data_IF_153831625513
#
_entry.id   IF_153831625513
#
_cell.length_a   1.000
_cell.length_b   1.000
_cell.length_c   1.000
_cell.angle_alpha   90.00
_cell.angle_beta   90.00
_cell.angle_gamma   90.00
#
_symmetry.space_group_name_H-M   'P 1'
#
loop_
_entity.id
_entity.type
_entity.pdbx_description
1 polymer ?
#
# COMPACT_ATOMS: atom_id res chain seq x y z
N UNK A 1 -6.38 -14.45 12.50
CA UNK A 1 -7.50 -14.12 11.63
C UNK A 1 -7.67 -13.00 10.75
N UNK A 2 -7.03 -12.94 9.80
CA UNK A 2 -7.20 -12.35 8.05
C UNK A 2 -7.76 -10.19 8.47
N UNK A 3 -7.62 -9.83 9.87
CA UNK A 3 -7.72 -8.42 9.05
C UNK A 3 -5.92 -7.67 9.24
N UNK A 4 -4.76 -8.74 9.22
CA UNK A 4 -3.96 -8.42 8.58
C UNK A 4 -4.28 -7.95 7.00
N UNK A 5 -2.72 -6.90 7.06
CA UNK A 5 -3.18 -6.42 5.56
C UNK A 5 -3.98 -6.10 4.88
N UNK A 6 -5.28 -5.44 5.82
CA UNK A 6 -6.48 -5.21 5.10
C UNK A 6 -6.05 -3.61 4.62
N UNK A 7 -5.77 -3.09 5.24
CA UNK A 7 -5.08 -1.44 4.77
C UNK A 7 -4.38 -1.48 3.43
N UNK A 8 -3.71 -2.52 3.00
CA UNK A 8 -2.79 -2.80 1.65
C UNK A 8 -3.99 -3.12 0.76
N UNK A 9 -5.06 -4.22 1.45
CA UNK A 9 -6.38 -4.70 0.49
C UNK A 9 -7.37 -3.71 -0.30
N UNK A 10 -7.75 -3.06 1.11
CA UNK A 10 -8.18 -2.00 0.60
C UNK A 10 -7.94 -1.17 -0.53
N UNK A 11 -6.24 -0.59 0.13
CA UNK A 11 -5.79 0.67 -1.11
C UNK A 11 -5.70 -0.30 -2.36
N UNK A 12 -5.37 -1.73 -2.46
CA UNK A 12 -5.16 -1.94 -3.69
C UNK A 12 -6.17 -2.25 -4.51
N UNK A 13 -7.83 -2.84 -3.77
CA UNK A 13 -8.57 -2.27 -4.35
C UNK A 13 -9.38 -1.13 -4.89
N UNK A 14 -8.73 -0.24 -4.22
CA UNK A 14 -8.89 1.20 -4.75
C UNK A 14 -8.06 1.91 -5.93
N UNK A 15 -7.13 1.17 -6.47
CA UNK A 15 -5.86 1.14 -7.39
C UNK A 15 -6.75 1.62 -8.74
N UNK A 16 -7.67 1.03 -9.37
CA UNK A 16 -7.95 1.91 -10.81
C UNK A 16 -8.69 3.81 -10.31
N UNK A 17 -9.50 3.57 -9.11
CA UNK A 17 -9.77 4.89 -9.00
C UNK A 17 -8.16 6.00 -8.45
N UNK A 18 -7.34 5.47 -7.35
CA UNK A 18 -6.11 6.14 -7.45
C UNK A 18 -5.71 6.30 -8.67
N UNK A 19 -5.61 5.52 -9.40
CA UNK A 19 -4.29 5.87 -10.85
C UNK A 19 -5.48 6.72 -11.51
N UNK A 20 -6.65 6.81 -11.75
CA UNK A 20 -7.52 8.25 -12.15
C UNK A 20 -7.67 9.20 -11.85
N UNK A 21 -7.40 9.42 -10.55
CA UNK A 21 -7.62 10.35 -9.53
C UNK A 21 -6.21 11.27 -9.95
N UNK A 22 -5.16 10.00 -9.76
CA UNK A 22 -3.80 11.03 -9.46
C UNK A 22 -3.54 11.62 -11.28
N UNK A 23 -3.56 10.77 -12.26
CA UNK A 23 -3.86 11.16 -13.16
C UNK A 23 -4.67 12.41 -13.65
N UNK A 24 -5.39 12.30 -13.51
CA UNK A 24 -6.78 13.59 -13.46
C UNK A 24 -6.21 14.88 -13.08
N UNK A 25 -5.68 14.88 -11.67
CA UNK A 25 -5.28 15.73 -10.99
C UNK A 25 -3.86 16.58 -11.17
N UNK A 26 -2.68 15.58 -12.25
CA UNK A 26 -1.53 15.65 -13.13
C UNK A 26 -1.86 16.76 -13.82
N UNK A 27 -2.64 16.05 -15.02
CA UNK A 27 -3.09 16.12 -16.32
C UNK A 27 -4.21 17.46 -16.57
N UNK A 28 -4.71 17.29 -15.81
CA UNK A 28 -6.92 18.28 -15.87
C UNK A 28 -7.33 17.60 -16.66
N UNK A 29 -7.00 15.71 -17.34
CA UNK A 29 -7.54 15.28 -18.19
C UNK A 29 -8.50 14.21 -17.39
N UNK A 30 -9.07 12.81 -18.38
CA UNK A 30 -9.55 12.21 -18.28
C UNK A 30 -8.65 10.92 -18.41
N UNK A 31 -7.90 10.06 -17.57
CA UNK A 31 -7.27 8.85 -17.52
C UNK A 31 -7.40 7.66 -18.62
N UNK A 32 -6.36 7.74 -19.64
CA UNK A 32 -6.64 6.94 -20.54
C UNK A 32 -7.07 5.35 -20.48
N UNK A 33 -7.28 4.97 -18.84
CA UNK A 33 -7.62 3.32 -18.29
C UNK A 33 -8.74 3.43 -18.20
N UNK A 34 -9.34 4.34 -17.54
CA UNK A 34 -10.72 4.45 -17.07
C UNK A 34 -12.01 5.24 -17.22
N UNK A 35 -11.73 6.34 -18.16
CA UNK A 35 -12.36 7.56 -18.69
C UNK A 35 -12.73 8.22 -17.51
N UNK A 36 -12.18 8.03 -16.55
CA UNK A 36 -13.06 8.63 -15.52
C UNK A 36 -12.26 10.27 -15.51
N UNK A 37 -12.96 11.44 -14.96
CA UNK A 37 -12.72 12.91 -14.33
C UNK A 37 -12.14 12.35 -12.94
N UNK A 38 -11.59 13.07 -12.72
CA UNK A 38 -10.57 12.82 -11.11
C UNK A 38 -11.88 13.30 -10.61
N UNK A 39 -12.91 14.13 -10.16
CA UNK A 39 -13.99 14.47 -9.34
C UNK A 39 -14.78 13.25 -9.47
N UNK A 40 -14.87 12.41 -10.38
CA UNK A 40 -16.11 11.05 -10.79
C UNK A 40 -14.75 9.97 -9.91
N UNK A 41 -13.76 9.78 -10.06
CA UNK A 41 -13.03 9.03 -9.95
C UNK A 41 -12.71 8.91 -8.01
N UNK A 42 -12.53 10.35 -7.63
CA UNK A 42 -12.33 10.56 -6.28
C UNK A 42 -13.91 9.71 -5.37
N UNK A 43 -15.06 10.68 -5.77
CA UNK A 43 -16.39 9.48 -5.35
C UNK A 43 -16.52 8.28 -5.69
N UNK A 44 -16.33 8.03 -6.56
CA UNK A 44 -16.30 6.32 -6.43
C UNK A 44 -15.58 5.29 -5.86
N UNK A 45 -14.23 5.82 -5.74
CA UNK A 45 -13.08 5.76 -4.68
C UNK A 45 -13.24 5.74 -3.37
N UNK A 46 -13.93 6.78 -2.80
CA UNK A 46 -14.63 7.06 -1.64
C UNK A 46 -15.70 6.14 -1.33
N UNK A 47 -16.70 6.16 -2.35
CA UNK A 47 -18.02 5.32 -2.42
C UNK A 47 -17.30 4.14 -1.63
N UNK A 48 -16.45 3.67 -2.87
CA UNK A 48 -15.78 2.25 -2.54
C UNK A 48 -14.82 1.95 -0.91
N UNK A 49 -14.05 3.22 -0.89
CA UNK A 49 -13.44 2.57 0.36
C UNK A 49 -14.63 2.54 1.82
N UNK A 50 -15.48 3.68 1.45
CA UNK A 50 -17.03 3.42 3.05
C UNK A 50 -17.27 2.27 3.15
N UNK A 51 -17.77 1.57 1.51
CA UNK A 51 -18.33 0.19 1.58
C UNK A 51 -17.37 -0.59 2.42
N UNK A 52 -15.57 -0.83 2.18
CA UNK A 52 -15.10 -1.39 2.52
C UNK A 52 -14.66 -1.42 4.11
N UNK A 53 -14.72 0.31 4.90
CA UNK A 53 -14.87 -0.51 5.81
C UNK A 53 -15.86 -0.83 6.59
N UNK A 54 -17.36 -0.79 6.14
CA UNK A 54 -18.61 -1.28 6.74
C UNK A 54 -18.18 -2.66 6.02
N UNK A 55 -17.87 -3.47 5.84
CA UNK A 55 -17.18 -4.78 5.40
C UNK A 55 -16.25 -5.21 6.67
N UNK A 56 -15.31 -4.01 6.75
CA UNK A 56 -14.48 -4.32 7.78
C UNK A 56 -14.57 -4.27 9.31
N UNK A 57 -15.72 -3.52 9.75
CA UNK A 57 -16.41 -3.47 10.92
C UNK A 57 -17.38 -4.52 11.10
N UNK A 58 -17.98 -5.15 10.45
CA UNK A 58 -18.84 -6.13 10.57
C UNK A 58 -18.27 -7.23 10.56
N UNK A 59 -16.93 -8.04 9.76
CA UNK A 59 -16.03 -8.80 10.11
C UNK A 59 -15.44 -8.90 11.50
N UNK A 60 -15.07 -7.34 11.75
CA UNK A 60 -14.39 -7.19 12.88
C UNK A 60 -15.06 -7.76 14.24
N UNK A 61 -16.54 -6.93 14.46
CA UNK A 61 -17.35 -7.19 15.17
C UNK A 61 -17.69 -8.90 15.67
N UNK A 62 -17.67 -9.48 14.55
CA UNK A 62 -17.76 -11.19 14.65
C UNK A 62 -16.65 -11.69 15.22
N UNK A 63 -15.61 -11.03 14.38
CA UNK A 63 -14.33 -11.61 15.41
C UNK A 63 -14.07 -11.43 16.51
N UNK A 64 -14.33 -10.13 17.19
CA UNK A 64 -14.60 -9.41 18.86
C UNK A 64 -15.64 -10.14 19.66
N UNK A 65 -16.60 -10.65 18.85
CA UNK A 65 -17.36 -11.44 19.42
C UNK A 65 -17.15 -13.27 19.86
N UNK A 66 -16.53 -13.70 19.23
CA UNK A 66 -16.03 -15.01 19.36
C UNK A 66 -14.76 -14.97 20.21
N UNK A 67 -13.41 -13.98 20.29
CA UNK A 67 -12.78 -13.76 20.95
C UNK A 67 -13.05 -13.98 21.99
N UNK A 68 -14.07 -12.83 22.67
CA UNK A 68 -14.62 -12.61 23.78
C UNK A 68 -15.72 -13.92 24.40
N UNK A 69 -15.64 -14.67 23.76
CA UNK A 69 -16.82 -15.78 23.88
C UNK A 69 -18.26 -15.50 24.09
N UNK A 70 -18.80 -14.20 23.53
CA UNK A 70 -19.87 -13.81 23.51
C UNK A 70 -19.82 -12.49 23.57
N UNK A 71 -18.68 -11.77 24.52
CA UNK A 71 -18.91 -10.16 25.03
C UNK A 71 -17.83 -9.69 24.38
N UNK A 72 -18.57 -8.53 23.43
CA UNK A 72 -17.52 -7.88 22.17
C UNK A 72 -16.75 -6.93 22.74
N UNK A 73 -17.10 -6.59 24.53
CA UNK A 73 -15.74 -5.75 25.07
C UNK A 73 -14.70 -6.59 25.33
N UNK A 74 -14.77 -7.79 26.05
CA UNK A 74 -13.85 -8.81 26.32
C UNK A 74 -13.35 -8.91 25.26
N UNK A 75 -13.86 -9.46 23.88
CA UNK A 75 -12.87 -9.68 22.74
C UNK A 75 -12.06 -8.42 22.03
N UNK A 76 -12.42 -7.60 22.16
CA UNK A 76 -12.18 -6.29 21.54
C UNK A 76 -10.57 -5.85 22.42
N UNK A 77 -10.73 -6.19 23.77
CA UNK A 77 -9.94 -5.64 24.85
C UNK A 77 -8.53 -7.08 24.53
N UNK A 78 -8.90 -8.54 24.36
CA UNK A 78 -8.16 -9.19 24.32
C UNK A 78 -7.65 -9.40 22.71
N UNK A 79 -7.97 -8.52 21.43
CA UNK A 79 -7.15 -8.25 20.39
C UNK A 79 -6.52 -7.27 20.51
N UNK A 80 -7.06 -6.08 21.15
CA UNK A 80 -6.15 -5.12 21.80
C UNK A 80 -5.18 -5.06 22.17
N UNK A 81 -5.15 -6.17 23.46
CA UNK A 81 -3.75 -6.20 24.05
C UNK A 81 -2.75 -7.35 23.42
N UNK A 82 -3.68 -8.69 22.60
CA UNK A 82 -2.55 -9.86 22.73
C UNK A 82 -2.21 -9.54 21.22
N UNK A 83 -3.09 -8.67 20.19
CA UNK A 83 -2.64 -8.60 18.64
C UNK A 83 -2.45 -6.83 18.15
N UNK A 84 -3.45 -6.24 18.62
CA UNK A 84 -2.73 -4.75 17.99
C UNK A 84 -1.39 -4.10 18.40
N UNK A 85 -1.40 -3.95 20.37
CA UNK A 85 -0.57 -3.82 20.62
C UNK A 85 0.81 -4.15 20.23
N UNK A 86 0.91 -5.48 20.42
CA UNK A 86 2.08 -6.29 19.79
C UNK A 86 2.53 -6.55 18.44
N UNK A 87 1.61 -6.37 17.73
CA UNK A 87 2.15 -6.32 15.97
C UNK A 87 2.01 -4.92 15.04
N UNK A 88 1.19 -4.19 15.98
CA UNK A 88 1.16 -2.94 15.00
C UNK A 88 1.80 -1.58 15.99
N UNK A 89 0.91 -0.79 16.39
CA UNK A 89 1.77 0.83 16.80
C UNK A 89 1.07 0.96 18.41
N UNK A 90 1.66 1.43 19.06
CA UNK A 90 1.73 1.70 20.43
C UNK A 90 2.06 0.98 21.56
N UNK A 91 2.68 -0.48 21.14
CA UNK A 91 3.25 -1.64 22.42
C UNK A 91 4.18 -1.06 22.77
N UNK A 92 4.52 -1.50 23.87
CA UNK A 92 5.65 -0.80 25.18
C UNK A 92 6.41 -2.38 24.77
N UNK A 93 8.03 -2.28 24.56
CA UNK A 93 8.45 -3.22 24.50
C UNK A 93 8.78 -3.93 26.41
N UNK A 94 8.50 -3.11 27.03
CA UNK A 94 8.33 -3.79 28.45
C UNK A 94 7.13 -4.77 28.51
N UNK A 95 5.95 -4.59 28.02
CA UNK A 95 5.05 -5.68 28.20
C UNK A 95 4.28 -6.94 27.59
N UNK A 96 5.71 -6.86 26.46
CA UNK A 96 5.63 -8.39 25.74
C UNK A 96 7.16 -8.89 25.56
N UNK A 97 7.25 -10.27 25.37
CA UNK A 97 8.14 -11.20 25.84
C UNK A 97 9.87 -10.32 25.11
N UNK A 98 10.66 -10.26 25.71
CA UNK A 98 11.95 -10.02 25.01
C UNK A 98 11.95 -9.93 23.30
N UNK A 99 11.94 -10.91 22.68
CA UNK A 99 11.79 -11.37 21.49
C UNK A 99 11.20 -9.86 20.72
N UNK A 100 10.26 -9.38 21.30
CA UNK A 100 9.76 -8.39 20.34
C UNK A 100 9.94 -6.84 20.59
N UNK A 101 10.97 -6.53 21.56
CA UNK A 101 11.40 -5.36 21.58
C UNK A 101 12.46 -5.03 20.54
N UNK A 102 13.00 -5.21 19.89
CA UNK A 102 13.86 -4.78 18.74
C UNK A 102 12.74 -4.45 17.72
N UNK A 103 11.41 -4.94 17.29
CA UNK A 103 10.18 -4.77 16.34
C UNK A 103 9.71 -3.75 16.96
N UNK A 104 8.83 -3.76 18.36
CA UNK A 104 8.28 -2.73 19.24
C UNK A 104 8.89 -1.62 19.09
N UNK A 105 10.37 -1.32 19.05
CA UNK A 105 11.06 0.11 18.77
C UNK A 105 11.35 0.29 17.60
N UNK A 106 11.34 -0.45 16.86
CA UNK A 106 11.65 0.08 15.36
C UNK A 106 10.54 1.10 14.70
N UNK A 107 11.50 1.86 13.83
CA UNK A 107 10.23 2.95 13.21
C UNK A 107 9.74 2.30 11.91
N UNK A 108 9.12 3.37 10.89
CA UNK A 108 7.89 2.88 9.97
C UNK A 108 9.41 2.93 9.02
N UNK A 109 10.34 4.04 8.71
CA UNK A 109 11.28 4.74 7.88
C UNK A 109 12.37 2.82 8.07
N UNK A 110 12.87 2.59 9.30
CA UNK A 110 13.46 1.41 9.48
C UNK A 110 13.18 0.23 8.54
N UNK A 111 11.49 -0.35 9.11
CA UNK A 111 10.70 -1.22 7.95
C UNK A 111 10.60 -1.21 7.09
N UNK A 112 10.01 -0.29 6.31
CA UNK A 112 10.68 -0.17 5.08
C UNK A 112 11.60 -0.49 4.44
N UNK A 113 12.69 0.83 4.88
CA UNK A 113 14.38 0.30 4.32
C UNK A 113 14.72 -1.10 4.48
N UNK A 114 14.30 -1.97 5.51
CA UNK A 114 14.23 -3.88 5.01
C UNK A 114 13.98 -3.92 3.80
N UNK A 115 12.82 -3.48 3.27
CA UNK A 115 11.94 -3.81 2.39
C UNK A 115 12.77 -3.04 0.98
N UNK A 116 13.18 -2.14 1.18
CA UNK A 116 13.14 -1.51 -0.04
C UNK A 116 15.38 -1.84 -0.11
N UNK A 117 15.72 -2.38 0.41
CA UNK A 117 17.61 -2.22 0.20
C UNK A 117 17.89 -3.46 -0.75
N UNK A 118 17.07 -4.16 -1.05
CA UNK A 118 17.12 -5.14 -1.95
C UNK A 118 17.88 -4.46 -3.35
N UNK A 119 18.99 -4.71 -3.61
CA UNK A 119 19.72 -4.05 -5.10
C UNK A 119 19.01 -4.26 -6.22
N UNK A 120 18.06 -5.18 -6.87
CA UNK A 120 17.73 -4.90 -7.81
C UNK A 120 16.18 -4.14 -7.62
N UNK A 121 15.57 -4.27 -6.44
CA UNK A 121 14.31 -3.08 -6.36
C UNK A 121 14.58 -1.89 -6.51
N UNK A 122 16.35 -1.28 -5.79
CA UNK A 122 16.75 -0.12 -5.76
C UNK A 122 17.17 0.46 -7.62
N UNK A 123 17.86 -0.64 -8.09
CA UNK A 123 17.83 -0.11 -9.56
C UNK A 123 16.59 -0.59 -9.89
N UNK A 124 15.58 -1.10 -10.28
CA UNK A 124 14.73 -0.63 -10.98
C UNK A 124 13.76 0.45 -10.33
N UNK A 125 13.87 0.86 -9.01
CA UNK A 125 12.96 1.64 -8.81
C UNK A 125 13.53 3.45 -9.26
N UNK A 126 15.11 3.16 -9.00
CA UNK A 126 16.04 4.44 -9.68
C UNK A 126 15.79 4.43 -11.33
N UNK A 127 15.84 3.19 -12.31
CA UNK A 127 15.76 3.26 -13.27
C UNK A 127 13.74 3.87 -13.79
N UNK A 128 13.17 3.35 -12.81
CA UNK A 128 11.92 4.22 -13.34
C UNK A 128 11.22 5.34 -12.84
N UNK A 129 12.64 6.28 -11.76
CA UNK A 129 12.19 7.56 -11.43
C UNK A 129 12.80 8.14 -12.59
N UNK A 130 13.94 7.40 -13.29
CA UNK A 130 14.80 8.52 -14.64
C UNK A 130 13.91 8.37 -15.23
N UNK A 131 13.02 7.12 -15.77
CA UNK A 131 11.93 7.27 -17.03
C UNK A 131 10.22 8.49 -16.71
N UNK A 132 10.31 8.36 -15.28
CA UNK A 132 9.55 9.65 -15.10
C UNK A 132 10.13 11.06 -15.48
N UNK A 133 10.94 11.35 -15.08
CA UNK A 133 12.09 12.75 -15.11
C UNK A 133 12.59 12.63 -16.30
N UNK A 134 12.50 11.94 -17.40
CA UNK A 134 13.04 12.08 -18.55
C UNK A 134 11.99 12.02 -19.46
N UNK A 135 10.44 11.52 -18.73
CA UNK A 135 9.56 11.83 -19.98
C UNK A 135 9.17 13.23 -20.31
N UNK A 136 9.39 13.69 -21.42
CA UNK A 136 8.81 14.77 -21.93
C UNK A 136 7.14 15.17 -21.64
N UNK A 137 6.43 14.46 -22.25
CA UNK A 137 5.10 14.59 -21.95
C UNK A 137 4.32 13.94 -20.61
N UNK A 138 3.63 15.32 -20.45
CA UNK A 138 2.88 15.62 -19.07
C UNK A 138 1.90 14.46 -18.78
N UNK A 139 1.39 14.01 -19.96
CA UNK A 139 0.49 12.89 -19.90
C UNK A 139 0.89 11.28 -19.40
N UNK A 140 1.96 11.01 -19.94
CA UNK A 140 2.41 9.90 -19.50
C UNK A 140 3.30 9.70 -18.33
N UNK A 141 4.42 11.09 -18.25
CA UNK A 141 4.72 11.39 -16.61
C UNK A 141 4.00 11.35 -16.03
N UNK A 142 2.57 12.06 -16.12
CA UNK A 142 1.88 11.87 -14.70
C UNK A 142 1.29 10.12 -14.61
N UNK A 143 0.85 9.82 -16.07
CA UNK A 143 0.57 7.72 -16.04
C UNK A 143 1.93 7.41 -15.23
N UNK A 144 3.20 7.18 -15.44
CA UNK A 144 4.12 6.92 -14.61
C UNK A 144 3.75 7.23 -13.20
N UNK A 145 4.03 8.42 -13.15
CA UNK A 145 3.71 9.00 -11.47
C UNK A 145 2.61 8.16 -10.87
N UNK A 146 1.33 7.99 -11.19
CA UNK A 146 -0.13 7.51 -10.98
C UNK A 146 0.40 6.16 -10.58
N UNK A 147 1.25 5.11 -11.30
CA UNK A 147 1.13 4.18 -11.62
C UNK A 147 2.12 3.80 -10.29
N UNK A 148 3.47 4.69 -9.85
CA UNK A 148 4.02 4.09 -8.87
C UNK A 148 3.54 4.34 -7.59
N UNK A 149 3.41 5.45 -7.65
CA UNK A 149 2.59 5.95 -6.22
C UNK A 149 1.35 4.84 -5.38
N UNK A 150 0.46 4.93 -6.83
CA UNK A 150 -0.76 3.97 -6.44
C UNK A 150 -0.35 2.20 -6.15
N UNK A 151 0.76 2.08 -6.71
CA UNK A 151 1.08 0.48 -5.92
C UNK A 151 2.23 0.47 -5.13
N UNK A 152 2.99 1.51 -4.78
CA UNK A 152 3.18 1.28 -3.54
C UNK A 152 2.72 1.53 -2.23
N UNK A 153 1.53 2.54 -2.50
CA UNK A 153 0.54 2.93 -1.58
C UNK A 153 -0.08 1.34 -0.30
N UNK A 154 -0.50 0.38 -0.93
CA UNK A 154 -0.75 -0.68 -0.47
C UNK A 154 0.51 -1.02 0.89
N UNK A 155 1.60 -1.43 0.28
CA UNK A 155 2.20 -2.10 0.96
C UNK A 155 3.40 -1.33 1.79
N UNK A 156 3.32 0.18 0.93
CA UNK A 156 3.80 1.10 2.48
C UNK A 156 2.55 1.40 3.41
N UNK A 157 1.27 1.62 3.13
CA UNK A 157 0.39 1.37 4.45
C UNK A 157 0.10 0.71 5.57
N UNK A 158 1.14 -0.76 5.38
CA UNK A 158 1.04 -2.10 6.37
C UNK A 158 2.12 -1.53 6.50
N UNK A 159 3.30 -1.04 6.18
CA UNK A 159 4.44 -1.21 6.70
C UNK A 159 4.33 -0.46 7.55
N UNK A 160 3.77 0.91 7.58
CA UNK A 160 3.65 1.73 8.89
C UNK A 160 2.78 1.41 9.99
N UNK A 161 1.23 0.84 9.68
CA UNK A 161 0.34 0.72 10.45
C UNK A 161 0.77 -0.66 11.42
N UNK A 162 1.73 -1.86 10.55
CA UNK A 162 1.93 -2.79 11.10
C UNK A 162 3.46 -3.00 10.97
N UNK A 163 4.28 -2.12 11.66
CA UNK A 163 5.51 -1.92 11.78
C UNK A 163 6.42 -2.99 12.68
N UNK A 164 5.59 -3.42 13.62
CA UNK A 164 6.29 -4.12 14.09
C UNK A 164 6.38 -5.95 13.76
N UNK A 165 5.00 -6.07 13.34
CA UNK A 165 4.69 -7.44 12.87
C UNK A 165 5.64 -7.17 10.89
N UNK A 166 5.88 -6.65 10.49
CA UNK A 166 6.73 -6.44 9.23
C UNK A 166 8.22 -6.65 9.93
N UNK A 167 8.47 -6.17 10.82
CA UNK A 167 9.79 -5.97 10.93
C UNK A 167 10.59 -7.49 11.52
N UNK A 168 9.27 -8.29 12.35
CA UNK A 168 9.58 -10.04 12.44
C UNK A 168 9.31 -10.31 10.89
N UNK A 169 8.07 -10.77 10.70
CA UNK A 169 7.68 -11.53 9.42
C UNK A 169 7.91 -11.12 8.02
N UNK A 170 9.76 -10.76 7.97
CA UNK A 170 9.76 -10.67 6.37
C UNK A 170 9.29 -11.49 5.28
N UNK A 171 9.53 -12.63 5.49
CA UNK A 171 9.38 -13.79 4.67
C UNK A 171 7.77 -13.83 4.11
N UNK A 172 7.02 -13.12 5.02
CA UNK A 172 5.67 -13.17 4.59
C UNK A 172 5.48 -11.54 3.77
N UNK A 173 5.49 -10.42 4.53
CA UNK A 173 5.28 -9.31 4.13
C UNK A 173 5.84 -8.68 3.24
N UNK A 174 7.18 -9.11 2.64
CA UNK A 174 7.53 -9.02 1.50
C UNK A 174 6.33 -9.10 0.06
N UNK A 175 5.50 -10.05 0.17
CA UNK A 175 4.78 -10.35 -0.97
C UNK A 175 3.81 -8.46 -1.01
N UNK A 176 3.98 -7.70 -0.53
CA UNK A 176 2.88 -6.64 0.03
C UNK A 176 3.59 -6.25 -1.02
N UNK A 177 4.89 -6.01 -1.60
CA UNK A 177 5.65 -4.90 -2.45
C UNK A 177 5.29 -5.58 -3.86
N UNK A 178 5.03 -7.18 -4.10
CA UNK A 178 5.09 -7.80 -4.82
C UNK A 178 3.35 -7.68 -5.67
N UNK A 179 2.26 -7.17 -4.98
CA UNK A 179 1.17 -6.74 -5.56
C UNK A 179 1.49 -5.45 -6.10
N UNK A 180 1.26 -5.49 -7.61
CA UNK A 180 1.83 -3.93 -8.15
C UNK A 180 2.73 -3.75 -8.33
N UNK A 181 3.42 -3.09 -7.37
CA UNK A 181 4.65 -1.97 -7.28
C UNK A 181 6.06 -2.99 -7.67
N UNK A 182 6.19 -3.92 -7.43
CA UNK A 182 6.87 -4.51 -8.63
C UNK A 182 7.11 -4.24 -9.89
N UNK A 183 5.41 -5.18 -10.21
CA UNK A 183 5.19 -4.53 -11.80
C UNK A 183 5.09 -3.39 -12.05
N UNK A 184 4.98 -2.13 -11.75
CA UNK A 184 4.82 -0.97 -11.42
C UNK A 184 6.58 -0.23 -12.00
N UNK A 185 7.28 -0.84 -11.04
CA UNK A 185 8.70 -0.58 -11.32
C UNK A 185 9.57 -0.82 -12.54
N UNK A 186 8.84 -1.88 -13.13
CA UNK A 186 9.23 -2.71 -13.99
C UNK A 186 8.66 -2.44 -15.38
N UNK A 187 7.60 -2.18 -14.98
CA UNK A 187 6.69 -1.37 -16.39
C UNK A 187 6.46 -0.52 -16.97
N UNK A 188 7.17 0.83 -16.21
CA UNK A 188 7.13 2.31 -16.55
C UNK A 188 8.21 2.20 -17.28
N UNK A 189 9.67 1.87 -16.94
CA UNK A 189 11.29 2.16 -17.78
C UNK A 189 11.04 0.99 -19.06
N UNK A 190 10.29 -0.04 -19.14
CA UNK A 190 10.05 -0.84 -20.29
C UNK A 190 9.21 0.05 -21.52
N UNK A 191 7.81 0.35 -20.77
CA UNK A 191 7.18 0.81 -21.78
C UNK A 191 7.09 3.10 -21.96
N UNK A 192 8.36 3.14 -21.47
CA UNK A 192 8.48 4.13 -21.47
C UNK A 192 10.10 4.06 -22.60
N UNK A 193 10.61 3.00 -23.08
CA UNK A 193 11.57 2.95 -23.61
C UNK A 193 10.92 2.17 -24.97
N UNK A 194 9.78 0.93 -25.27
CA UNK A 194 9.18 0.93 -25.86
C UNK A 194 8.60 2.15 -26.71
N UNK A 195 8.19 2.91 -26.12
CA UNK A 195 7.45 4.32 -26.90
C UNK A 195 8.62 5.21 -27.42
N UNK A 196 9.47 5.55 -26.91
CA UNK A 196 10.88 5.77 -27.46
C UNK A 196 11.26 5.60 -29.01
N UNK A 197 11.03 4.01 -28.61
CA UNK A 197 11.47 3.06 -29.70
C UNK A 197 10.76 3.34 -30.73
N UNK A 198 9.49 3.21 -30.93
CA UNK A 198 8.39 3.15 -31.74
C UNK A 198 7.54 4.80 -32.03
N UNK A 199 7.96 5.47 -31.32
CA UNK A 199 7.68 7.07 -31.92
C UNK A 199 8.76 7.87 -31.62
N UNK A 200 10.15 7.68 -32.36
CA UNK A 200 10.70 8.91 -31.85
C UNK A 200 11.31 10.27 -32.34
N UNK A 201 9.78 10.56 -32.03
CA UNK A 201 9.84 12.52 -32.52
C UNK A 201 9.16 12.93 -31.19
N UNK A 202 9.42 13.00 -30.15
CA UNK A 202 8.40 13.31 -29.19
C UNK A 202 9.52 13.22 -27.49
#
# INVERSE_FOLDING_TARGET
MSYEFLTSIILFSLSPFIVSFLYGVLTDSQSPFLSLSAKKAFKYGLGLFVLACIGFLLTFMIHTYIRGGGDLWAGLMDIYHNDFLRRMLGGSAKDFDPVYAASLNANALEVISIYLSKPFMLLWLGVAVIACVKESSKEYRAFYIALLVCFALPALSWFVLGKSHSYIHRHFCFVLWYLGFWASIIYVPIYCLYRRLCHPTC
#
